data_IF_839485096207
#
_entry.id   IF_839485096207
#
_cell.length_a   1.000
_cell.length_b   1.000
_cell.length_c   1.000
_cell.angle_alpha   90.00
_cell.angle_beta   90.00
_cell.angle_gamma   90.00
#
_symmetry.space_group_name_H-M   'P 1'
#
loop_
_entity.id
_entity.type
_entity.pdbx_description
1 polymer ?
#
# COMPACT_ATOMS: atom_id res chain seq x y z
N UNK A 1 18.33 -11.28 -1.22
CA UNK A 1 17.40 -10.85 -0.49
C UNK A 1 16.76 -9.91 -2.12
N UNK A 2 15.04 -10.81 -2.10
CA UNK A 2 14.38 -9.81 -3.42
C UNK A 2 13.37 -9.27 -2.29
N UNK A 3 12.91 -7.91 -2.85
CA UNK A 3 11.17 -6.93 -2.37
C UNK A 3 10.61 -7.24 -3.56
N UNK A 4 9.42 -7.53 -3.54
CA UNK A 4 8.31 -7.28 -4.09
C UNK A 4 7.54 -5.98 -3.96
N UNK A 5 7.58 -5.15 -4.67
CA UNK A 5 6.61 -3.98 -4.64
C UNK A 5 5.07 -4.74 -4.72
N UNK A 6 3.91 -4.65 -4.23
CA UNK A 6 3.01 -5.42 -3.95
C UNK A 6 1.31 -4.33 -3.97
N UNK A 7 1.25 -4.24 -5.47
CA UNK A 7 0.24 -2.91 -5.40
C UNK A 7 -0.97 -3.76 -5.84
N UNK A 8 -2.10 -3.26 -5.27
CA UNK A 8 -3.62 -3.34 -5.19
C UNK A 8 -4.35 -1.72 -6.00
N UNK A 9 -5.18 -2.20 -6.93
CA UNK A 9 -5.63 -1.07 -7.55
C UNK A 9 -7.20 -1.06 -8.17
N UNK A 10 -7.81 -0.66 -8.20
CA UNK A 10 -9.35 -0.36 -8.69
C UNK A 10 -9.62 0.51 -9.66
N UNK A 11 -9.46 1.91 -9.08
CA UNK A 11 -10.16 3.09 -9.56
C UNK A 11 -9.42 4.20 -9.39
N UNK A 12 -8.06 4.01 -8.96
CA UNK A 12 -7.08 5.06 -8.55
C UNK A 12 -6.14 5.56 -9.98
N UNK A 13 -6.65 5.97 -11.38
CA UNK A 13 -6.04 6.12 -12.42
C UNK A 13 -5.07 6.94 -12.15
N UNK A 14 -5.38 7.89 -11.84
CA UNK A 14 -3.99 9.16 -11.41
C UNK A 14 -3.14 8.58 -10.55
N UNK A 15 -3.34 8.08 -9.25
CA UNK A 15 -2.25 7.52 -8.69
C UNK A 15 -1.33 6.22 -9.06
N UNK A 16 -1.94 5.33 -9.93
CA UNK A 16 -1.30 4.40 -10.61
C UNK A 16 -0.50 4.66 -11.65
N UNK A 17 -0.66 5.97 -12.48
CA UNK A 17 -0.01 6.40 -13.36
C UNK A 17 1.31 7.24 -12.60
N UNK A 18 1.56 7.48 -12.08
CA UNK A 18 2.47 8.42 -10.84
C UNK A 18 3.31 6.96 -9.94
N UNK A 19 2.68 6.07 -9.25
CA UNK A 19 3.15 5.34 -8.45
C UNK A 19 4.22 4.25 -9.35
N UNK A 20 3.88 3.78 -10.46
CA UNK A 20 4.73 3.21 -10.77
C UNK A 20 6.12 3.12 -11.92
N UNK A 21 5.64 4.47 -12.67
CA UNK A 21 7.23 4.97 -12.94
C UNK A 21 8.31 5.75 -11.35
N UNK A 22 7.21 6.13 -10.51
CA UNK A 22 8.13 6.49 -9.37
C UNK A 22 9.30 5.03 -8.66
N UNK A 23 8.68 3.62 -8.83
CA UNK A 23 9.00 2.59 -8.14
C UNK A 23 9.41 2.14 -9.71
N UNK A 24 9.70 2.13 -10.77
CA UNK A 24 10.90 1.50 -11.50
C UNK A 24 12.08 2.28 -11.65
N UNK A 25 11.61 3.36 -11.32
CA UNK A 25 13.17 4.65 -11.23
C UNK A 25 13.93 4.37 -10.08
N UNK A 26 12.94 4.38 -8.92
CA UNK A 26 13.65 4.27 -7.44
C UNK A 26 14.35 2.46 -7.38
N UNK A 27 12.93 1.57 -7.58
CA UNK A 27 13.96 0.52 -7.21
C UNK A 27 14.83 -0.69 -7.25
N UNK A 28 15.69 -1.28 -6.73
CA UNK A 28 16.68 -1.87 -7.11
C UNK A 28 16.27 -2.95 -8.61
N UNK A 29 17.54 -3.82 -9.03
CA UNK A 29 16.99 -4.06 -10.31
C UNK A 29 16.52 -5.82 -10.16
N UNK A 30 16.90 -6.23 -8.75
CA UNK A 30 16.28 -7.28 -8.42
C UNK A 30 14.75 -7.53 -8.09
N UNK A 31 14.71 -6.34 -7.76
CA UNK A 31 13.10 -6.17 -7.08
C UNK A 31 12.17 -6.33 -8.23
N UNK A 32 10.93 -6.60 -7.83
CA UNK A 32 10.04 -6.77 -9.02
C UNK A 32 8.43 -5.56 -8.44
N UNK A 33 7.89 -5.62 -9.21
CA UNK A 33 6.43 -5.05 -8.69
C UNK A 33 5.48 -5.84 -9.22
N UNK A 34 4.26 -6.05 -8.65
CA UNK A 34 3.20 -6.56 -8.98
C UNK A 34 2.46 -6.45 -8.96
N UNK A 35 1.56 -5.78 -9.76
CA UNK A 35 0.09 -4.91 -9.11
C UNK A 35 -0.75 -6.17 -9.63
N UNK A 36 -2.21 -6.44 -9.07
CA UNK A 36 -3.51 -6.79 -9.12
C UNK A 36 -4.68 -5.75 -8.94
N UNK A 37 -4.84 -5.83 -9.84
CA UNK A 37 -6.38 -4.57 -10.81
C UNK A 37 -7.57 -5.20 -10.38
N UNK A 38 -8.49 -5.07 -9.69
CA UNK A 38 -10.36 -5.30 -9.51
C UNK A 38 -10.82 -4.98 -11.21
N UNK A 39 -11.10 -6.07 -11.69
CA UNK A 39 -11.58 -6.06 -13.12
C UNK A 39 -12.95 -5.50 -12.72
N UNK A 40 -13.71 -6.12 -11.52
CA UNK A 40 -15.00 -5.88 -11.60
C UNK A 40 -15.23 -4.39 -11.02
N UNK A 41 -14.54 -3.73 -10.27
CA UNK A 41 -15.21 -2.67 -10.03
C UNK A 41 -14.59 -1.37 -10.40
N UNK A 42 -13.41 -1.68 -11.29
CA UNK A 42 -11.96 -0.98 -11.44
C UNK A 42 -12.22 -0.09 -12.59
N UNK A 43 -11.49 1.18 -13.19
CA UNK A 43 -11.58 1.68 -14.42
C UNK A 43 -10.82 1.25 -15.46
N UNK A 44 -11.24 1.14 -16.82
CA UNK A 44 -11.14 0.19 -17.84
C UNK A 44 -9.28 1.12 -18.21
N UNK A 45 -9.68 2.46 -18.05
CA UNK A 45 -8.13 3.35 -18.26
C UNK A 45 -7.01 2.63 -17.34
N UNK A 46 -7.27 1.92 -16.31
CA UNK A 46 -6.18 1.75 -15.46
C UNK A 46 -5.38 0.07 -16.46
N UNK A 47 -6.59 -0.91 -16.80
CA UNK A 47 -6.25 -1.95 -17.71
C UNK A 47 -5.64 -1.94 -18.80
N UNK A 48 -6.03 -0.53 -19.23
CA UNK A 48 -5.34 0.01 -20.15
C UNK A 48 -3.80 0.34 -20.48
N UNK A 49 -3.78 1.22 -19.25
CA UNK A 49 -2.35 1.62 -18.78
C UNK A 49 -1.56 0.73 -18.43
N UNK A 50 -2.13 -0.49 -17.60
CA UNK A 50 -1.04 -1.38 -17.26
C UNK A 50 -0.67 -2.28 -18.52
N UNK A 51 -1.88 -2.56 -19.28
CA UNK A 51 -0.98 -3.12 -20.56
C UNK A 51 -0.44 -2.72 -21.40
N UNK A 52 -0.33 -1.14 -21.64
CA UNK A 52 0.67 -0.43 -22.55
C UNK A 52 1.71 -0.47 -22.10
N UNK A 53 1.79 -0.11 -20.74
CA UNK A 53 3.37 -0.30 -19.74
C UNK A 53 4.07 -1.61 -19.39
N UNK A 54 3.31 -2.41 -19.42
CA UNK A 54 3.54 -3.88 -19.26
C UNK A 54 4.66 -4.49 -20.26
N UNK A 55 4.57 -3.98 -21.61
CA UNK A 55 5.11 -4.15 -22.99
C UNK A 55 6.64 -4.88 -22.94
N UNK A 56 7.49 -3.99 -22.22
CA UNK A 56 8.63 -4.17 -21.89
C UNK A 56 8.99 -5.00 -20.69
N UNK A 57 7.74 -5.81 -20.08
CA UNK A 57 8.30 -6.27 -19.10
C UNK A 57 8.54 -5.76 -17.80
N UNK A 58 8.49 -4.55 -17.71
CA UNK A 58 9.44 -3.91 -16.37
C UNK A 58 8.81 -4.25 -15.20
N UNK A 59 7.36 -4.78 -15.08
CA UNK A 59 6.30 -5.13 -14.06
C UNK A 59 5.73 -6.13 -14.26
N UNK A 60 5.28 -6.89 -13.11
CA UNK A 60 4.05 -7.87 -13.77
C UNK A 60 2.31 -7.40 -13.10
N UNK A 61 1.49 -7.70 -13.62
CA UNK A 61 0.36 -7.21 -13.27
C UNK A 61 -0.84 -8.80 -13.87
N UNK A 62 -1.53 -8.37 -12.89
CA UNK A 62 -3.05 -9.69 -12.63
C UNK A 62 -4.16 -8.89 -12.91
N UNK A 63 -5.29 -9.52 -13.58
CA UNK A 63 -6.36 -8.98 -13.47
C UNK A 63 -7.23 -10.17 -12.66
N UNK A 64 -8.19 -9.68 -12.17
CA UNK A 64 -9.34 -10.43 -11.13
C UNK A 64 -10.63 -9.94 -10.47
N UNK A 65 -11.56 -10.37 -10.43
CA UNK A 65 -12.84 -9.75 -9.70
C UNK A 65 -12.41 -9.80 -8.10
N UNK A 66 -12.52 -8.24 -7.23
CA UNK A 66 -12.83 -8.12 -6.27
C UNK A 66 -14.15 -9.18 -5.20
N UNK A 67 -13.84 -9.90 -4.60
CA UNK A 67 -14.71 -10.88 -3.57
C UNK A 67 -15.54 -9.78 -2.44
N UNK A 68 -15.19 -8.49 -2.17
CA UNK A 68 -15.68 -8.13 -1.00
C UNK A 68 -14.65 -7.75 0.19
N UNK A 69 -13.79 -8.75 0.07
CA UNK A 69 -12.79 -9.35 1.14
C UNK A 69 -11.51 -8.71 1.25
N UNK A 70 -11.25 -8.02 1.42
CA UNK A 70 -9.59 -6.67 1.36
C UNK A 70 -8.29 -8.07 1.86
N UNK A 71 -8.67 -8.96 2.64
CA UNK A 71 -7.36 -9.95 3.10
C UNK A 71 -7.67 -10.76 2.00
N UNK A 72 -8.70 -11.47 1.84
CA UNK A 72 -8.07 -12.53 0.65
C UNK A 72 -7.82 -12.01 -0.56
N UNK A 73 -7.79 -10.39 -0.74
CA UNK A 73 -7.44 -9.69 -2.01
C UNK A 73 -6.11 -9.64 -2.06
N UNK A 74 -5.76 -8.54 -0.89
CA UNK A 74 -4.39 -8.85 -0.50
C UNK A 74 -3.33 -10.10 -0.71
N UNK A 75 -3.64 -11.12 -0.08
CA UNK A 75 -3.42 -12.71 -0.21
C UNK A 75 -2.98 -12.77 -1.39
N UNK A 76 -4.20 -13.09 -2.31
CA UNK A 76 -4.19 -13.40 -3.68
C UNK A 76 -2.67 -12.33 -4.07
N UNK A 77 -2.98 -11.32 -4.18
CA UNK A 77 -1.47 -10.24 -4.65
C UNK A 77 -0.43 -11.18 -3.95
N UNK A 78 -0.08 -11.03 -2.94
CA UNK A 78 1.08 -11.87 -1.96
C UNK A 78 1.41 -13.00 -2.83
N UNK A 79 0.11 -13.95 -3.43
CA UNK A 79 0.67 -15.35 -4.02
C UNK A 79 1.46 -15.16 -5.30
N UNK A 80 1.04 -13.84 -6.07
CA UNK A 80 1.81 -13.84 -7.56
C UNK A 80 3.01 -12.86 -7.12
N UNK A 81 3.54 -12.57 -5.94
CA UNK A 81 5.01 -12.02 -5.65
C UNK A 81 6.01 -13.28 -5.82
N UNK A 82 7.53 -13.46 -6.10
CA UNK A 82 8.43 -14.19 -5.66
C UNK A 82 9.75 -13.42 -5.01
N UNK A 83 9.43 -12.06 -4.39
CA UNK A 83 10.21 -11.43 -3.41
C UNK A 83 10.49 -12.12 -1.82
N UNK A 84 11.40 -12.57 -1.00
CA UNK A 84 11.68 -12.72 0.29
C UNK A 84 11.13 -11.64 0.98
N UNK A 85 10.86 -10.17 0.65
CA UNK A 85 9.69 -9.75 1.25
C UNK A 85 8.78 -9.24 0.81
N UNK A 86 7.40 -8.71 1.04
CA UNK A 86 6.95 -7.96 0.39
C UNK A 86 6.76 -6.60 1.21
N UNK A 87 6.37 -5.80 0.09
CA UNK A 87 5.78 -4.29 0.36
C UNK A 87 4.79 -4.28 -0.51
N UNK A 88 3.40 -4.24 0.75
CA UNK A 88 2.34 -3.99 0.31
C UNK A 88 2.04 -2.07 0.32
N UNK A 89 1.48 -2.01 -0.82
CA UNK A 89 1.32 -0.64 -1.11
C UNK A 89 0.07 -0.51 -2.08
N UNK A 90 -1.09 0.24 -1.25
CA UNK A 90 -2.24 0.90 -2.04
C UNK A 90 -2.35 1.58 -3.03
N UNK A 91 -3.05 1.99 -4.14
CA UNK A 91 -2.58 2.45 -5.45
C UNK A 91 -2.63 4.03 -4.87
N UNK A 92 -3.17 4.68 -3.49
CA UNK A 92 -3.55 5.68 -3.59
C UNK A 92 -2.39 5.92 -2.12
N UNK A 93 -0.97 5.44 -2.29
CA UNK A 93 -0.02 5.38 -1.10
C UNK A 93 1.43 5.68 -2.29
N UNK A 94 2.40 7.11 -1.75
CA UNK A 94 3.34 6.72 -3.09
C UNK A 94 4.25 6.50 -1.64
N UNK A 95 5.63 6.03 -1.15
CA UNK A 95 6.40 6.10 -0.68
C UNK A 95 7.35 6.84 -0.72
N UNK A 96 8.22 7.41 0.44
CA UNK A 96 8.94 8.46 0.47
C UNK A 96 10.35 7.93 -0.58
N UNK A 97 10.85 8.73 -1.45
CA UNK A 97 12.60 8.40 -1.95
C UNK A 97 13.37 7.76 -1.31
N UNK A 98 14.07 8.07 -0.45
CA UNK A 98 14.45 7.84 1.15
C UNK A 98 14.29 6.17 1.62
N UNK A 99 12.87 5.82 1.84
CA UNK A 99 12.73 5.05 2.23
C UNK A 99 13.03 3.80 1.25
N UNK A 100 12.73 4.03 -0.17
CA UNK A 100 12.36 2.98 -1.28
C UNK A 100 14.24 3.18 -1.53
N UNK A 101 15.15 3.75 -1.14
CA UNK A 101 16.70 4.10 -1.69
C UNK A 101 17.46 3.15 -0.39
N UNK A 102 16.72 2.97 0.95
CA UNK A 102 17.24 2.73 2.62
C UNK A 102 16.71 1.55 2.17
N UNK A 103 15.67 0.81 1.60
CA UNK A 103 15.01 -0.53 2.24
C UNK A 103 15.60 -1.57 2.50
N UNK A 104 16.42 -1.80 1.35
CA UNK A 104 17.05 -2.92 1.33
C UNK A 104 18.34 -3.06 2.77
N UNK A 105 18.84 -1.67 3.22
CA UNK A 105 19.92 -2.23 4.03
C UNK A 105 18.69 -2.23 5.25
N UNK A 106 17.56 -1.56 5.65
CA UNK A 106 16.44 -1.59 6.70
C UNK A 106 16.38 -2.96 6.97
N UNK A 107 15.89 -3.57 5.79
CA UNK A 107 15.81 -4.92 6.04
C UNK A 107 16.43 -6.21 5.99
N UNK A 108 17.58 -5.97 5.57
CA UNK A 108 18.75 -6.43 6.02
C UNK A 108 19.58 -6.47 7.61
N UNK A 109 19.27 -5.47 7.96
CA UNK A 109 19.43 -4.73 9.40
C UNK A 109 18.32 -5.63 10.40
N UNK A 110 17.11 -6.16 9.85
CA UNK A 110 15.92 -6.03 10.41
C UNK A 110 15.43 -8.00 9.74
N UNK A 111 16.81 -8.62 9.64
CA UNK A 111 16.63 -9.90 8.97
C UNK A 111 15.49 -11.26 10.11
N UNK A 112 16.04 -11.03 11.11
CA UNK A 112 15.05 -11.92 11.85
C UNK A 112 13.83 -11.04 12.86
N UNK A 113 13.25 -9.76 12.44
CA UNK A 113 11.98 -9.60 11.92
C UNK A 113 11.26 -10.13 11.03
N UNK A 114 9.87 -10.57 11.15
CA UNK A 114 8.97 -10.93 9.76
C UNK A 114 7.92 -9.84 9.82
N UNK A 115 7.55 -9.21 10.45
CA UNK A 115 7.21 -7.87 10.03
C UNK A 115 7.31 -6.59 10.69
N UNK A 116 7.72 -5.75 9.70
CA UNK A 116 8.17 -3.96 10.00
C UNK A 116 7.01 -3.31 9.62
N UNK A 117 6.18 -2.49 10.46
CA UNK A 117 5.35 -1.48 10.27
C UNK A 117 5.78 -0.92 10.13
N UNK A 118 5.13 0.34 9.21
CA UNK A 118 5.68 1.57 8.12
C UNK A 118 4.74 2.41 8.44
N UNK A 119 5.13 3.92 9.09
CA UNK A 119 4.37 5.15 9.48
C UNK A 119 4.06 5.31 7.73
N UNK A 120 2.74 6.18 7.95
CA UNK A 120 1.90 6.62 7.33
C UNK A 120 1.58 8.04 7.17
N UNK A 121 1.72 9.32 6.55
CA UNK A 121 0.86 10.45 6.38
C UNK A 121 -0.38 10.65 5.25
N UNK A 122 -0.89 10.64 6.48
CA UNK A 122 -2.33 10.70 5.93
C UNK A 122 -2.55 12.84 5.76
N UNK A 123 -2.79 13.12 4.46
CA UNK A 123 -3.18 14.51 4.19
C UNK A 123 -4.72 14.07 3.22
N UNK A 124 -6.17 15.24 3.78
CA UNK A 124 -6.94 15.18 3.16
C UNK A 124 -7.03 16.92 3.13
N UNK A 125 -7.19 16.95 1.71
CA UNK A 125 -7.80 17.95 1.11
C UNK A 125 -9.68 18.47 1.27
N UNK A 126 -9.56 20.02 1.81
CA UNK A 126 -11.17 19.78 1.94
C UNK A 126 -11.37 19.62 3.41
N UNK A 127 -10.25 18.97 4.02
CA UNK A 127 -11.08 18.47 5.65
C UNK A 127 -11.86 19.84 6.38
N UNK A 128 -12.70 19.93 6.78
CA UNK A 128 -13.14 20.96 7.65
C UNK A 128 -13.01 20.51 9.31
N UNK A 129 -13.31 20.95 10.63
CA UNK A 129 -13.40 20.48 11.90
C UNK A 129 -14.66 20.04 12.03
N UNK A 130 -15.84 20.21 11.30
CA UNK A 130 -16.81 19.43 11.74
C UNK A 130 -16.49 17.69 11.14
N UNK A 131 -15.33 17.64 9.92
CA UNK A 131 -15.28 16.18 9.83
C UNK A 131 -14.30 15.91 11.05
N UNK A 132 -13.54 16.46 11.03
CA UNK A 132 -12.90 16.27 12.35
C UNK A 132 -13.52 15.57 13.60
N UNK A 133 -14.07 16.68 13.98
CA UNK A 133 -15.04 16.31 15.48
C UNK A 133 -15.86 14.51 15.21
N UNK A 134 -16.45 14.99 13.58
CA UNK A 134 -17.22 13.82 13.78
C UNK A 134 -16.34 12.70 13.30
N UNK A 135 -15.36 12.57 12.96
CA UNK A 135 -14.54 11.19 12.78
C UNK A 135 -13.65 10.94 14.01
N UNK A 136 -13.30 12.02 15.09
CA UNK A 136 -12.16 11.96 15.91
C UNK A 136 -10.94 11.93 15.73
N UNK A 137 -10.57 12.60 15.09
CA UNK A 137 -9.52 12.75 14.20
C UNK A 137 -8.52 13.31 14.72
N UNK A 138 -6.94 13.31 14.88
CA UNK A 138 -6.17 14.42 15.38
C UNK A 138 -5.41 14.55 14.12
N UNK A 139 -5.45 16.51 14.05
CA UNK A 139 -4.38 16.92 12.88
C UNK A 139 -3.37 17.56 13.45
N UNK A 140 -1.78 17.17 13.00
CA UNK A 140 -1.14 18.33 13.77
C UNK A 140 -1.02 19.20 13.11
N UNK A 141 -0.07 20.43 13.23
CA UNK A 141 0.27 21.63 12.71
C UNK A 141 0.81 21.59 11.40
N UNK A 142 1.25 20.38 10.58
CA UNK A 142 1.07 20.28 9.49
C UNK A 142 0.20 19.56 8.73
N UNK A 143 -1.30 19.26 9.32
CA UNK A 143 -2.31 19.10 8.24
C UNK A 143 -2.20 17.74 8.45
N UNK A 144 -1.04 16.55 9.13
CA UNK A 144 -1.34 15.24 9.24
C UNK A 144 -2.31 14.86 10.35
N UNK A 145 -3.23 13.82 9.21
CA UNK A 145 -4.02 13.13 10.15
C UNK A 145 -3.80 11.69 10.61
N UNK A 146 -3.84 11.66 11.70
CA UNK A 146 -3.82 10.54 13.04
C UNK A 146 -2.12 10.22 12.79
N UNK A 147 -1.57 11.51 12.84
CA UNK A 147 0.21 10.90 12.62
C UNK A 147 0.49 10.48 13.84
N UNK A 148 1.35 9.17 13.84
CA UNK A 148 2.18 8.31 12.85
C UNK A 148 0.84 7.12 12.67
N UNK A 149 0.50 7.42 11.70
CA UNK A 149 -0.57 6.09 11.58
C UNK A 149 0.31 4.76 11.16
N UNK A 150 0.37 3.91 11.67
CA UNK A 150 1.20 2.71 11.72
C UNK A 150 0.67 1.82 11.04
N UNK A 151 1.14 1.25 9.71
CA UNK A 151 0.98 0.50 8.96
C UNK A 151 1.27 -1.25 8.77
N UNK A 152 0.50 -2.03 8.34
CA UNK A 152 1.19 -3.00 8.28
C UNK A 152 1.42 -3.49 6.64
N UNK A 153 2.84 -2.93 6.17
CA UNK A 153 3.24 -2.53 5.12
C UNK A 153 4.41 -3.26 4.41
N UNK A 154 5.38 -4.25 5.59
CA UNK A 154 6.81 -4.78 4.99
C UNK A 154 6.43 -5.97 5.55
N UNK A 155 6.54 -7.75 5.30
CA UNK A 155 6.60 -8.56 5.89
C UNK A 155 7.03 -9.47 5.03
N UNK A 156 7.54 -10.68 5.83
CA UNK A 156 8.24 -11.67 5.19
C UNK A 156 7.37 -12.54 3.99
N UNK A 157 7.33 -12.98 3.11
CA UNK A 157 6.62 -13.59 2.37
C UNK A 157 6.80 -15.16 2.89
N UNK A 158 5.41 -15.54 3.29
CA UNK A 158 5.34 -16.99 4.12
C UNK A 158 4.11 -17.21 3.89
N UNK A 159 3.78 -19.06 3.90
CA UNK A 159 2.60 -19.56 4.07
C UNK A 159 2.26 -19.49 5.54
N UNK A 160 2.83 -18.84 6.13
CA UNK A 160 2.37 -18.83 7.86
C UNK A 160 1.84 -17.36 7.73
N UNK A 161 2.18 -16.49 7.31
CA UNK A 161 2.10 -15.01 7.49
C UNK A 161 0.69 -14.66 6.51
N UNK A 162 -0.36 -14.57 6.71
CA UNK A 162 -1.72 -13.95 6.17
C UNK A 162 -2.18 -12.80 6.84
N UNK A 163 -2.90 -11.90 5.39
CA UNK A 163 -3.52 -10.97 5.94
C UNK A 163 -4.81 -11.52 6.12
N UNK A 164 -5.84 -11.32 7.53
CA UNK A 164 -7.13 -11.53 8.04
C UNK A 164 -8.35 -10.13 7.79
N UNK A 165 -9.44 -10.71 8.77
CA UNK A 165 -10.49 -9.59 8.22
C UNK A 165 -10.86 -9.04 7.22
N UNK A 166 -12.20 -8.86 6.88
CA UNK A 166 -12.87 -8.45 5.61
C UNK A 166 -12.47 -7.39 5.33
N UNK A 167 -12.61 -5.79 6.32
CA UNK A 167 -11.92 -4.16 6.73
C UNK A 167 -10.91 -4.67 7.69
N UNK A 168 -10.54 -3.60 7.79
CA UNK A 168 -9.46 -3.16 8.66
C UNK A 168 -8.30 -4.57 9.22
N UNK A 169 -7.65 -4.81 7.62
CA UNK A 169 -6.78 -5.94 7.81
C UNK A 169 -5.76 -5.88 7.96
N UNK A 170 -5.44 -7.09 8.99
CA UNK A 170 -3.94 -6.89 9.74
C UNK A 170 -3.23 -8.27 9.41
N UNK A 171 -2.13 -8.42 9.40
CA UNK A 171 -1.31 -9.47 9.38
C UNK A 171 -1.41 -10.26 10.45
N UNK A 172 -1.60 -11.85 10.49
CA UNK A 172 -0.94 -12.55 11.28
C UNK A 172 -0.19 -13.89 11.11
N UNK A 173 -0.20 -14.41 11.81
CA UNK A 173 0.72 -15.82 11.61
C UNK A 173 2.62 -15.52 11.66
N UNK A 174 2.37 -14.21 11.97
CA UNK A 174 3.41 -13.60 12.04
C UNK A 174 4.13 -13.97 13.79
N UNK A 175 5.81 -13.98 14.13
CA UNK A 175 6.27 -14.34 15.45
C UNK A 175 7.05 -13.04 16.20
N UNK A 176 7.51 -12.51 15.33
CA UNK A 176 8.39 -10.90 15.80
C UNK A 176 7.71 -9.76 14.90
N UNK A 177 7.79 -8.89 15.46
CA UNK A 177 7.39 -7.21 14.72
C UNK A 177 8.23 -6.66 15.15
N UNK A 178 8.28 -5.30 14.26
CA UNK A 178 9.24 -3.85 14.45
C UNK A 178 8.55 -2.59 13.71
N UNK A 179 9.13 -1.69 13.83
CA UNK A 179 7.98 -0.88 13.10
C UNK A 179 9.33 -0.01 12.50
N UNK A 180 9.44 0.76 11.59
CA UNK A 180 9.88 1.89 11.45
C UNK A 180 10.21 3.40 11.99
N UNK A 181 11.15 3.92 12.15
CA UNK A 181 11.29 5.48 13.02
C UNK A 181 10.05 5.90 12.67
N UNK A 182 9.13 6.97 13.43
CA UNK A 182 8.05 7.71 13.21
C UNK A 182 9.01 8.88 12.19
N UNK A 183 9.53 9.10 11.10
CA UNK A 183 10.00 10.28 10.33
C UNK A 183 9.13 9.95 9.29
N UNK A 184 8.98 10.91 8.78
CA UNK A 184 8.47 11.55 7.22
C UNK A 184 9.50 11.34 6.34
N UNK A 185 10.78 10.50 6.31
CA UNK A 185 11.44 10.13 5.01
C UNK A 185 11.48 9.08 4.91
N UNK A 186 10.92 8.27 5.83
CA UNK A 186 10.72 6.84 6.24
C UNK A 186 9.09 6.47 6.18
N UNK A 187 7.72 7.20 5.50
CA UNK A 187 6.92 6.97 5.47
C UNK A 187 6.17 6.88 4.35
N UNK A 188 4.74 6.23 4.27
CA UNK A 188 4.08 6.34 3.40
C UNK A 188 3.25 7.93 2.77
N UNK A 189 3.24 8.46 1.69
CA UNK A 189 2.34 9.14 1.37
C UNK A 189 0.87 8.97 1.15
N UNK A 190 -0.57 9.37 1.68
CA UNK A 190 -1.40 8.96 1.33
C UNK A 190 -2.13 10.49 1.35
N UNK A 191 -2.36 11.26 0.13
CA UNK A 191 -3.20 12.31 0.05
C UNK A 191 -4.73 11.90 -0.33
N UNK A 192 -5.40 12.22 -0.12
CA UNK A 192 -6.98 12.67 -0.56
C UNK A 192 -7.87 13.50 -0.84
N UNK A 193 -8.61 13.66 -1.27
CA UNK A 193 -9.71 14.72 -1.36
C UNK A 193 -10.94 14.27 -0.38
N UNK A 194 -11.64 15.11 0.04
CA UNK A 194 -12.74 15.03 1.18
C UNK A 194 -13.70 14.46 0.75
N UNK A 195 -13.92 14.10 -0.78
CA UNK A 195 -15.68 13.87 -1.26
C UNK A 195 -15.01 12.42 -1.31
N UNK A 196 -13.86 12.07 -1.68
CA UNK A 196 -13.48 10.44 -1.46
C UNK A 196 -13.59 9.62 -0.33
N UNK A 197 -13.37 10.41 0.60
CA UNK A 197 -12.58 9.96 2.04
C UNK A 197 -14.11 9.70 2.63
N UNK A 198 -15.15 10.65 2.14
CA UNK A 198 -16.80 10.31 2.35
C UNK A 198 -17.23 8.97 1.88
N UNK A 199 -16.84 9.18 1.01
CA UNK A 199 -17.75 7.90 -0.04
C UNK A 199 -16.67 6.68 0.66
N UNK A 200 -15.86 6.15 0.92
CA UNK A 200 -14.91 5.29 1.68
C UNK A 200 -15.32 5.55 2.89
N UNK A 201 -15.80 6.43 3.91
CA UNK A 201 -16.36 5.43 4.77
C UNK A 201 -17.94 5.20 4.92
N UNK A 202 -18.40 5.93 4.09
CA UNK A 202 -19.88 5.67 3.32
C UNK A 202 -19.41 4.06 2.94
N UNK A 203 -19.01 3.68 2.48
CA UNK A 203 -18.71 2.31 1.66
C UNK A 203 -18.27 1.34 2.89
N UNK A 204 -17.59 1.34 3.66
CA UNK A 204 -17.05 0.60 5.12
C UNK A 204 -18.35 0.19 6.26
N UNK A 205 -19.26 1.46 6.03
CA UNK A 205 -20.57 1.02 6.96
C UNK A 205 -21.20 -0.10 5.92
N UNK A 206 -21.17 -0.33 5.24
CA UNK A 206 -22.15 -1.13 3.98
C UNK A 206 -21.38 -2.62 4.21
N UNK A 207 -20.09 -2.42 4.59
CA UNK A 207 -19.40 -4.50 4.80
C UNK A 207 -19.76 -4.89 6.06
#
# INVERSE_FOLDING_TARGET
MKISYAITVCNEFVEIQNLIPFLLKNKRYEDEIVVLYDSKNGDSKIEEFLRAKSINAEFQWFKDEFDGHFANWKNKLTSFCNGDWIFQIDADEIPNEVLIENLYEILEQNNNVDVVLVPRVNTVEGLTDEHIQKWGWNVDEKGWVNWPDMQYRLYKKSDDIKWVNKVHEVLEGFKTISHLPMAEDLALYHPKQIDRQVKQNEYYETL
#
